data_IF_137395147679
#
_entry.id   IF_137395147679
#
_cell.length_a   1.000
_cell.length_b   1.000
_cell.length_c   1.000
_cell.angle_alpha   90.00
_cell.angle_beta   90.00
_cell.angle_gamma   90.00
#
_symmetry.space_group_name_H-M   'P 1'
#
loop_
_entity.id
_entity.type
_entity.pdbx_description
1 polymer ?
#
# COMPACT_ATOMS: atom_id res chain seq x y z
N UNK A 1 15.27 8.38 -13.35
CA UNK A 1 14.05 8.50 -13.89
C UNK A 1 13.16 9.04 -12.22
N UNK A 2 12.07 9.78 -12.67
CA UNK A 2 11.04 10.38 -11.04
C UNK A 2 9.72 9.50 -11.00
N UNK A 3 9.80 9.48 -9.96
CA UNK A 3 8.62 8.20 -9.59
C UNK A 3 7.81 9.34 -8.42
N UNK A 4 6.64 9.41 -8.17
CA UNK A 4 5.76 9.98 -7.74
C UNK A 4 4.50 9.04 -6.67
N UNK A 5 4.93 9.07 -5.60
CA UNK A 5 3.53 8.25 -5.11
C UNK A 5 2.55 9.15 -4.39
N UNK A 6 1.10 8.76 -4.24
CA UNK A 6 0.35 9.33 -3.87
C UNK A 6 -0.44 9.69 -3.19
N UNK A 7 -0.61 10.46 -2.45
CA UNK A 7 -0.99 10.62 -0.86
C UNK A 7 -2.06 9.07 -0.04
N UNK A 8 -2.72 8.40 -0.98
CA UNK A 8 -2.79 7.18 -0.17
C UNK A 8 -1.84 6.16 -0.16
N UNK A 9 -0.96 5.98 -0.97
CA UNK A 9 -0.53 4.78 -1.13
C UNK A 9 0.84 4.90 0.55
N UNK A 10 1.38 6.71 0.23
CA UNK A 10 2.26 7.20 1.37
C UNK A 10 1.48 6.89 3.05
N UNK A 11 0.04 7.14 2.98
CA UNK A 11 -0.73 6.88 3.98
C UNK A 11 -0.43 5.57 3.98
N UNK A 12 -0.84 4.81 3.45
CA UNK A 12 -0.92 3.15 3.58
C UNK A 12 0.86 2.81 3.91
N UNK A 13 1.79 3.13 3.56
CA UNK A 13 3.06 2.51 4.12
C UNK A 13 3.09 2.77 5.52
N UNK A 14 2.80 4.27 5.61
CA UNK A 14 3.19 4.75 7.04
C UNK A 14 2.27 4.01 8.20
N UNK A 15 0.98 3.58 7.88
CA UNK A 15 0.23 3.24 8.70
C UNK A 15 0.93 1.93 9.09
N UNK A 16 1.48 0.60 7.75
CA UNK A 16 1.93 -0.23 7.73
C UNK A 16 3.56 -0.30 8.41
N UNK A 17 4.13 0.62 8.40
CA UNK A 17 5.42 0.43 9.05
C UNK A 17 4.92 1.03 10.33
N UNK A 18 4.41 1.45 10.85
CA UNK A 18 3.84 2.19 12.30
C UNK A 18 3.47 0.86 12.82
N UNK A 19 2.64 -0.38 12.33
CA UNK A 19 2.24 -1.47 12.67
C UNK A 19 3.85 -2.52 12.60
N UNK A 20 4.49 -2.74 11.41
CA UNK A 20 5.70 -3.30 11.54
C UNK A 20 6.83 -2.77 12.56
N UNK A 21 6.94 -1.62 12.93
CA UNK A 21 7.59 -0.69 14.42
C UNK A 21 7.45 -2.21 15.57
N UNK A 22 5.80 -1.94 15.85
CA UNK A 22 4.79 -2.39 16.85
C UNK A 22 4.84 -4.33 17.16
N UNK A 23 4.67 -4.87 16.38
CA UNK A 23 4.50 -6.02 16.08
C UNK A 23 5.94 -7.13 15.46
N UNK A 24 6.55 -5.57 15.03
CA UNK A 24 8.50 -6.53 14.86
C UNK A 24 8.40 -7.37 13.36
N UNK A 25 6.93 -7.21 12.64
CA UNK A 25 6.90 -8.44 11.19
C UNK A 25 6.79 -6.84 10.36
N UNK A 26 7.68 -7.21 9.03
CA UNK A 26 7.49 -6.68 7.89
C UNK A 26 6.95 -6.69 6.67
N UNK A 27 6.28 -8.03 6.91
CA UNK A 27 5.17 -8.90 5.39
C UNK A 27 4.40 -8.40 5.08
N UNK A 28 3.74 -7.71 5.73
CA UNK A 28 3.02 -6.86 5.07
C UNK A 28 3.12 -5.39 4.93
N UNK A 29 3.94 -4.68 5.32
CA UNK A 29 5.01 -3.52 4.98
C UNK A 29 5.65 -3.48 3.51
N UNK A 30 5.72 -4.59 3.39
CA UNK A 30 6.48 -5.00 2.32
C UNK A 30 5.62 -5.08 0.98
N UNK A 31 4.26 -5.86 1.33
CA UNK A 31 2.99 -5.83 0.45
C UNK A 31 2.62 -4.47 -0.11
N UNK A 32 2.75 -3.48 1.10
CA UNK A 32 2.03 -2.38 1.05
C UNK A 32 2.97 -1.30 0.26
N UNK A 33 4.58 -1.92 0.35
CA UNK A 33 5.17 -0.78 -0.21
C UNK A 33 5.59 -1.27 -1.96
N UNK A 34 5.01 -2.03 -2.13
CA UNK A 34 4.88 -2.82 -3.36
C UNK A 34 4.01 -2.42 -4.11
N UNK A 35 2.80 -2.67 -3.71
CA UNK A 35 1.44 -1.80 -3.89
C UNK A 35 1.56 -0.45 -4.68
N UNK A 36 2.45 0.50 -3.37
CA UNK A 36 2.45 1.78 -4.47
C UNK A 36 3.25 2.13 -5.12
N UNK A 37 3.94 1.18 -5.61
CA UNK A 37 4.35 1.12 -7.45
C UNK A 37 3.43 0.45 -8.40
N UNK A 38 3.32 0.96 -9.32
CA UNK A 38 2.65 0.20 -10.72
C UNK A 38 3.84 -0.33 -11.29
N UNK A 39 3.05 -1.47 -11.84
CA UNK A 39 3.89 -2.98 -12.94
C UNK A 39 5.04 -2.32 -13.16
N UNK A 40 4.49 -0.67 -14.52
CA UNK A 40 5.30 -0.20 -15.28
C UNK A 40 6.72 0.33 -14.56
N UNK A 41 6.35 0.78 -13.20
CA UNK A 41 7.71 1.33 -12.80
C UNK A 41 8.76 0.06 -11.81
N UNK A 42 7.82 -0.79 -11.16
CA UNK A 42 8.30 -2.29 -10.80
C UNK A 42 9.15 -2.99 -12.39
N UNK A 43 9.02 -2.84 -13.09
CA UNK A 43 10.20 -3.85 -14.30
C UNK A 43 10.94 -2.73 -14.72
N UNK A 44 10.69 -1.26 -14.26
CA UNK A 44 11.60 -0.82 -14.67
C UNK A 44 12.96 0.08 -13.72
N UNK A 45 12.32 -0.21 -12.55
CA UNK A 45 13.44 -0.22 -11.51
C UNK A 45 13.95 -1.57 -11.39
N UNK A 46 13.37 -3.18 -11.94
CA UNK A 46 14.01 -4.26 -12.36
C UNK A 46 14.61 -4.47 -13.32
N UNK A 47 14.95 -3.64 -14.52
CA UNK A 47 15.89 -3.48 -15.40
C UNK A 47 16.81 -2.60 -14.57
N UNK A 48 16.94 -1.93 -13.52
CA UNK A 48 18.36 -1.56 -13.42
C UNK A 48 18.43 -1.55 -12.15
N UNK A 49 17.64 -2.59 -11.67
CA UNK A 49 18.67 -3.63 -10.16
C UNK A 49 19.63 -4.55 -11.35
N UNK A 50 21.05 -4.72 -10.90
CA UNK A 50 22.41 -5.10 -11.54
C UNK A 50 21.95 -7.09 -10.96
N UNK A 51 20.69 -6.95 -9.91
CA UNK A 51 20.74 -8.13 -9.46
C UNK A 51 18.99 -8.29 -8.63
N UNK A 52 18.68 -9.28 -8.98
CA UNK A 52 17.13 -9.39 -7.95
C UNK A 52 15.96 -8.87 -8.57
N UNK A 53 14.74 -9.43 -7.72
CA UNK A 53 13.53 -8.83 -8.46
C UNK A 53 13.37 -7.34 -7.28
N UNK A 54 12.26 -6.46 -7.89
CA UNK A 54 11.93 -5.67 -7.05
C UNK A 54 11.49 -5.80 -5.42
N UNK A 55 11.00 -7.34 -4.96
CA UNK A 55 10.52 -7.67 -3.70
C UNK A 55 11.83 -8.11 -3.42
N UNK A 56 13.41 -8.57 -3.64
CA UNK A 56 14.15 -9.08 -3.11
C UNK A 56 15.18 -7.47 -2.82
N UNK A 57 14.79 -6.46 -3.71
CA UNK A 57 15.24 -4.98 -3.15
C UNK A 57 14.62 -4.95 -2.08
N UNK A 58 13.56 -4.97 -1.35
CA UNK A 58 12.40 -4.11 -0.55
C UNK A 58 12.64 -4.79 0.42
N UNK A 59 13.17 -6.25 0.18
CA UNK A 59 13.35 -7.19 1.57
C UNK A 59 14.68 -6.97 2.10
N UNK A 60 16.13 -6.57 1.28
CA UNK A 60 17.27 -6.17 1.68
C UNK A 60 17.14 -4.55 2.59
N UNK A 61 15.60 -3.78 1.99
CA UNK A 61 15.55 -2.79 2.49
C UNK A 61 15.13 -2.73 3.93
N UNK A 62 14.12 -3.37 3.75
CA UNK A 62 13.18 -3.87 5.34
C UNK A 62 14.42 -4.44 6.54
N UNK A 63 15.08 -4.98 5.84
CA UNK A 63 16.31 -5.99 6.97
C UNK A 63 17.06 -4.75 7.35
N UNK A 64 17.25 -3.76 6.47
CA UNK A 64 18.53 -2.66 6.97
C UNK A 64 18.05 -1.67 7.58
N UNK A 65 16.37 -1.48 7.66
CA UNK A 65 15.56 -0.83 8.05
C UNK A 65 15.17 -1.17 9.65
N UNK A 66 15.17 -2.27 9.96
CA UNK A 66 15.17 -2.82 11.39
C UNK A 66 13.96 -2.45 12.10
N UNK A 67 12.94 -1.80 11.72
CA UNK A 67 11.67 -1.57 12.41
C UNK A 67 12.32 0.06 13.48
N UNK A 68 12.90 1.21 13.47
CA UNK A 68 12.89 1.63 14.37
C UNK A 68 12.40 3.17 14.47
N UNK A 69 12.35 3.56 13.16
CA UNK A 69 11.48 4.79 12.81
C UNK A 69 11.04 4.72 11.87
N UNK A 70 9.70 5.02 11.46
CA UNK A 70 8.62 5.41 9.56
C UNK A 70 9.63 5.98 8.98
N UNK A 71 10.31 7.16 9.34
CA UNK A 71 10.52 8.29 8.65
C UNK A 71 11.69 7.24 8.03
N UNK A 72 12.53 7.22 9.03
CA UNK A 72 14.01 6.08 8.39
C UNK A 72 13.37 4.88 6.99
N UNK A 73 12.65 4.54 6.74
CA UNK A 73 12.21 3.62 5.94
C UNK A 73 12.21 4.45 4.56
N UNK A 74 11.66 5.37 4.56
CA UNK A 74 11.48 6.68 3.75
C UNK A 74 13.06 6.66 3.14
N UNK A 75 13.64 7.59 4.28
CA UNK A 75 14.76 7.61 3.88
C UNK A 75 15.68 6.94 3.05
N UNK A 76 15.74 5.38 4.18
CA UNK A 76 16.37 4.10 2.87
C UNK A 76 15.95 3.83 1.54
N UNK A 77 14.44 3.64 1.43
CA UNK A 77 13.67 3.94 -0.45
C UNK A 77 14.58 5.29 -0.72
N UNK A 78 14.21 5.76 -0.59
CA UNK A 78 15.00 7.62 -1.18
C UNK A 78 16.50 7.20 -1.57
N UNK A 79 17.41 6.73 -0.50
CA UNK A 79 18.79 6.17 -0.80
C UNK A 79 19.07 5.25 -1.88
N UNK A 80 18.19 4.15 -1.82
CA UNK A 80 18.39 2.77 -2.50
C UNK A 80 18.11 2.89 -3.82
N UNK A 81 16.84 4.10 -3.98
CA UNK A 81 16.15 4.03 -5.29
C UNK A 81 17.56 5.40 -6.28
N UNK A 82 17.71 5.91 -5.27
CA UNK A 82 18.59 7.41 -5.99
C UNK A 82 19.72 6.41 -6.29
N UNK A 83 20.34 5.24 -5.77
CA UNK A 83 22.21 4.91 -5.93
C UNK A 83 21.25 4.42 -7.67
N UNK A 84 20.66 3.72 -7.67
CA UNK A 84 19.59 2.98 -8.96
C UNK A 84 19.51 4.16 -10.00
N UNK A 85 19.39 5.31 -9.72
CA UNK A 85 18.85 6.65 -10.86
C UNK A 85 17.67 6.98 -10.87
N UNK A 86 16.81 6.54 -9.26
CA UNK A 86 15.55 6.70 -9.62
C UNK A 86 15.29 7.77 -8.25
N UNK A 87 14.58 9.15 -8.61
CA UNK A 87 14.26 9.98 -7.38
C UNK A 87 12.71 9.53 -7.53
N UNK A 88 12.95 9.62 -6.11
CA UNK A 88 11.55 9.45 -5.79
C UNK A 88 10.91 10.27 -4.90
N UNK A 89 9.64 10.56 -5.02
CA UNK A 89 8.59 11.75 -4.57
C UNK A 89 7.63 11.50 -3.76
N UNK A 90 7.10 12.03 -3.38
CA UNK A 90 6.15 11.71 -2.56
C UNK A 90 4.97 13.27 -2.07
N UNK A 91 4.05 13.14 -2.83
CA UNK A 91 2.64 14.06 -2.32
C UNK A 91 2.93 14.09 -1.29
N UNK A 92 2.85 15.83 -0.63
CA UNK A 92 2.97 16.01 0.87
C UNK A 92 1.68 15.96 1.39
N UNK A 93 2.14 15.43 2.45
CA UNK A 93 1.04 15.75 3.50
C UNK A 93 -0.10 17.11 3.55
N UNK A 94 -1.53 16.37 3.16
CA UNK A 94 -2.07 17.96 2.97
C UNK A 94 -2.47 18.52 4.67
N UNK A 95 -1.76 18.06 5.60
CA UNK A 95 -1.17 18.28 6.74
C UNK A 95 -0.16 19.35 7.11
N UNK A 96 0.54 19.89 5.61
CA UNK A 96 1.33 20.02 5.95
C UNK A 96 0.87 21.82 5.22
N UNK A 97 0.41 21.82 4.67
CA UNK A 97 -0.55 23.42 3.75
C UNK A 97 -1.67 23.48 5.03
N UNK A 98 -1.86 22.65 6.00
CA UNK A 98 -3.29 22.93 6.94
C UNK A 98 -3.02 23.81 7.86
N UNK A 99 -2.04 25.06 7.96
CA UNK A 99 -2.28 25.90 8.41
C UNK A 99 -3.29 27.39 8.16
N UNK A 100 -3.92 27.41 6.82
CA UNK A 100 -4.88 27.96 6.38
C UNK A 100 -6.05 26.83 6.15
N UNK A 101 -7.05 26.99 6.93
CA UNK A 101 -8.24 27.20 6.49
C UNK A 101 -8.71 25.79 4.96
N UNK A 102 -9.44 24.30 5.58
CA UNK A 102 -10.87 24.57 5.66
C UNK A 102 -11.31 23.57 4.00
N UNK A 103 -11.47 22.65 3.74
CA UNK A 103 -12.84 21.84 3.56
C UNK A 103 -12.68 20.37 3.79
N UNK A 104 -14.29 20.20 4.09
CA UNK A 104 -14.15 18.44 4.89
C UNK A 104 -15.72 18.08 3.09
N UNK A 105 -14.42 17.01 2.40
CA UNK A 105 -15.16 16.22 1.82
C UNK A 105 -14.14 15.06 1.50
N UNK A 106 -14.22 13.69 1.64
CA UNK A 106 -15.75 12.99 1.44
C UNK A 106 -14.97 11.74 1.99
N UNK A 107 -15.57 11.21 3.59
CA UNK A 107 -15.40 9.88 4.37
C UNK A 107 -16.40 9.05 3.69
N UNK A 108 -16.32 8.91 2.48
CA UNK A 108 -17.62 7.93 1.74
C UNK A 108 -17.08 6.11 2.46
N UNK A 109 -17.16 5.75 3.72
CA UNK A 109 -16.61 4.19 3.80
C UNK A 109 -18.51 3.77 3.91
N UNK A 110 -18.41 2.74 3.13
CA UNK A 110 -19.48 1.46 3.64
C UNK A 110 -20.48 1.75 4.21
N UNK A 111 -22.27 0.98 3.14
CA UNK A 111 -22.65 -0.25 3.89
C UNK A 111 -23.53 -0.61 2.87
N UNK A 112 -23.25 -1.92 2.66
CA UNK A 112 -23.96 -3.04 2.17
C UNK A 112 -25.41 -3.09 2.31
N UNK A 113 -25.78 -3.53 0.84
CA UNK A 113 -27.71 -3.80 0.44
C UNK A 113 -27.43 -5.23 0.12
N UNK A 114 -27.03 -6.26 0.85
CA UNK A 114 -27.73 -7.66 0.42
C UNK A 114 -29.37 -7.77 0.93
N UNK A 115 -30.13 -7.65 -0.02
CA UNK A 115 -31.40 -8.73 0.83
C UNK A 115 -32.56 -8.21 -0.77
N UNK A 116 -32.47 -9.51 -1.67
CA UNK A 116 -33.39 -9.62 -2.58
C UNK A 116 -33.90 -11.12 -2.32
N UNK A 117 -34.76 -11.96 -2.16
CA UNK A 117 -35.60 -12.78 -1.66
C UNK A 117 -35.89 -13.17 -2.65
N UNK A 118 -35.51 -14.51 -3.27
CA UNK A 118 -36.45 -15.43 -3.68
C UNK A 118 -36.50 -16.48 -3.08
N UNK A 119 -37.77 -17.10 -2.70
CA UNK A 119 -37.78 -18.74 -2.15
C UNK A 119 -38.73 -19.54 -3.59
N UNK A 120 -37.40 -20.45 -3.58
CA UNK A 120 -38.24 -21.40 -5.09
C UNK A 120 -39.00 -22.81 -4.24
N UNK A 121 -40.66 -22.28 -3.89
CA UNK A 121 -41.57 -23.17 -3.85
C UNK A 121 -41.71 -24.57 -4.45
N UNK A 122 -41.13 -25.67 -3.98
CA UNK A 122 -41.30 -26.83 -4.50
C UNK A 122 -42.78 -27.38 -4.00
N UNK A 123 -43.38 -27.46 -4.97
CA UNK A 123 -44.55 -28.37 -4.65
C UNK A 123 -44.23 -29.64 -4.41
N UNK A 124 -44.78 -30.04 -2.87
CA UNK A 124 -44.96 -31.72 -2.54
C UNK A 124 -45.95 -32.20 -3.23
N UNK A 125 -45.63 -33.39 -3.99
CA UNK A 125 -46.03 -34.45 -4.65
C UNK A 125 -46.50 -35.51 -3.93
N UNK A 126 -48.12 -35.59 -2.98
CA UNK A 126 -48.55 -36.57 -2.39
C UNK A 126 -49.13 -37.42 -3.56
N UNK A 127 -48.18 -38.85 -3.91
CA UNK A 127 -48.83 -39.72 -4.22
C UNK A 127 -48.13 -41.00 -3.34
N UNK A 128 -49.39 -41.87 -2.56
CA UNK A 128 -49.32 -43.22 -2.62
C UNK A 128 -50.81 -43.78 -1.42
N UNK A 129 -51.67 -43.86 -1.80
CA UNK A 129 -52.10 -45.30 -1.78
C UNK A 129 -53.73 -45.57 -2.58
#
# INVERSE_FOLDING_TARGET
MEIHLDKRAVKQIRLSAADAVEEGDTEALREDVLEAFSEEQVEEIERRLDSGDFFEFLTDVLDEWGGDDVDELFELLETQLGDIGIDLKYEPREDDDDLDEAEDDDLGDDDDDEGDDDAELEPEDDEDD
#
